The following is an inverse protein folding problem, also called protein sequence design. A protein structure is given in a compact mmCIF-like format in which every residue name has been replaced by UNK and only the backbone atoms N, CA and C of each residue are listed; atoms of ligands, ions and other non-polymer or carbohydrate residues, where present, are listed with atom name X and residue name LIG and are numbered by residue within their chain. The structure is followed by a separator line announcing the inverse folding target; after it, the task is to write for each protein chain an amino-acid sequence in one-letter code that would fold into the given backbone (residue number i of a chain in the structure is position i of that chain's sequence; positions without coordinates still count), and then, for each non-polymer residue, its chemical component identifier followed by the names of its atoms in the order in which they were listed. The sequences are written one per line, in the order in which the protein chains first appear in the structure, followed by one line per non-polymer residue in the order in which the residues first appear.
data_IF_475325862392
#
_entry.id   IF_475325862392
#
_cell.length_a   1.000
_cell.length_b   1.000
_cell.length_c   1.000
_cell.angle_alpha   90.00
_cell.angle_beta   90.00
_cell.angle_gamma   90.00
#
_symmetry.space_group_name_H-M   'P 1'
#
loop_
_entity.id
_entity.type
_entity.pdbx_description
1 polymer ?
#
# COMPACT_ATOMS: atom_id res chain seq x y z
N UNK A 1 -18.52 -9.84 -2.06
CA UNK A 1 -17.55 -8.81 -0.55
C UNK A 1 -17.36 -9.87 0.71
N UNK A 2 -16.11 -9.57 0.73
CA UNK A 2 -16.01 -10.09 2.44
C UNK A 2 -16.76 -8.82 3.59
N UNK A 3 -17.20 -9.41 4.54
CA UNK A 3 -17.15 -9.00 5.62
C UNK A 3 -16.73 -9.26 6.52
N UNK A 4 -15.36 -8.45 7.06
CA UNK A 4 -14.38 -8.84 7.86
C UNK A 4 -14.62 -8.63 9.15
N UNK A 5 -15.69 -7.25 9.86
CA UNK A 5 -16.14 -7.25 10.80
C UNK A 5 -16.75 -7.96 12.04
N UNK A 6 -16.72 -9.50 11.45
CA UNK A 6 -16.91 -10.46 12.87
C UNK A 6 -15.22 -10.93 12.75
N UNK A 7 -14.75 -11.06 12.19
CA UNK A 7 -13.40 -11.75 11.98
C UNK A 7 -12.34 -10.41 12.74
N UNK A 8 -12.23 -9.12 12.59
CA UNK A 8 -11.64 -8.39 13.13
C UNK A 8 -11.65 -8.17 14.89
N UNK A 9 -13.44 -8.00 14.79
CA UNK A 9 -14.17 -7.78 16.65
C UNK A 9 -13.22 -8.98 16.98
N UNK A 10 -13.72 -10.64 16.62
CA UNK A 10 -13.46 -11.43 17.25
C UNK A 10 -11.24 -11.54 17.41
N UNK A 11 -10.32 -10.73 16.87
CA UNK A 11 -9.23 -11.33 16.87
C UNK A 11 -8.51 -9.97 18.05
N UNK A 12 -9.37 -8.46 18.32
CA UNK A 12 -9.60 -7.69 18.90
C UNK A 12 -9.83 -8.09 20.47
N UNK A 13 -11.20 -9.08 20.65
CA UNK A 13 -11.51 -9.73 22.10
C UNK A 13 -10.51 -10.07 22.26
N UNK A 14 -8.88 -10.98 21.83
CA UNK A 14 -8.45 -11.75 22.66
C UNK A 14 -7.16 -10.41 22.52
N UNK A 15 -6.90 -9.70 22.21
CA UNK A 15 -6.24 -8.23 22.84
C UNK A 15 -5.10 -8.35 21.29
N UNK A 16 -5.39 -8.38 20.24
CA UNK A 16 -4.32 -8.52 19.14
C UNK A 16 -4.59 -7.36 18.52
N UNK A 17 -3.53 -7.04 17.49
CA UNK A 17 -3.43 -5.63 16.77
C UNK A 17 -4.30 -5.98 15.09
N UNK A 18 -4.95 -5.95 14.39
CA UNK A 18 -4.88 -5.93 13.24
C UNK A 18 -4.79 -4.87 12.15
N UNK A 19 -3.69 -5.22 11.68
CA UNK A 19 -3.39 -5.15 9.87
C UNK A 19 -3.65 -5.30 8.49
N UNK A 20 -4.40 -4.72 8.21
CA UNK A 20 -5.15 -5.36 6.30
C UNK A 20 -4.19 -4.31 5.42
N UNK A 21 -4.15 -5.13 4.37
CA UNK A 21 -3.59 -4.73 3.22
C UNK A 21 -4.70 -4.78 1.99
N UNK A 22 -5.21 -3.33 1.04
CA UNK A 22 -6.55 -3.66 0.72
C UNK A 22 -5.93 -2.52 -1.20
N UNK A 23 -6.88 -2.60 -2.04
CA UNK A 23 -7.04 -2.28 -2.90
C UNK A 23 -7.90 -0.45 -3.23
N UNK A 24 -8.34 -0.75 -1.78
CA UNK A 24 -9.43 0.72 -1.41
C UNK A 24 -10.55 0.52 -2.18
N UNK A 25 -11.35 -0.47 -3.26
CA UNK A 25 -11.99 -0.65 -3.97
C UNK A 25 -13.38 -0.61 -3.22
N UNK A 26 -13.24 -0.86 -2.11
CA UNK A 26 -14.52 -1.31 -0.78
C UNK A 26 -14.68 -0.36 0.04
N UNK A 27 -15.73 0.24 0.81
CA UNK A 27 -15.66 0.96 1.96
C UNK A 27 -15.09 -0.61 2.84
N UNK A 28 -14.47 0.26 3.88
CA UNK A 28 -13.97 -1.56 4.69
C UNK A 28 -14.98 -0.64 6.08
N UNK A 29 -16.03 -1.92 6.48
CA UNK A 29 -16.70 -1.32 7.74
C UNK A 29 -16.06 -1.64 9.49
N UNK A 30 -15.15 -2.62 9.46
CA UNK A 30 -14.45 -3.24 10.40
C UNK A 30 -13.28 -2.39 10.99
N UNK A 31 -13.08 -2.23 12.68
CA UNK A 31 -11.98 -1.38 13.07
C UNK A 31 -10.60 -2.36 12.89
N UNK A 32 -9.83 -1.08 12.17
CA UNK A 32 -8.49 -2.31 11.89
C UNK A 32 -7.30 -1.07 12.79
N UNK A 33 -6.51 -1.76 12.99
CA UNK A 33 -4.89 -1.01 13.50
C UNK A 33 -4.27 -0.09 12.63
N UNK A 34 -4.05 -0.78 11.80
CA UNK A 34 -3.37 -0.48 10.32
C UNK A 34 -4.01 -0.62 9.21
N UNK A 35 -3.86 0.51 8.30
CA UNK A 35 -4.59 0.52 6.96
C UNK A 35 -3.79 0.58 5.96
N UNK A 36 -3.29 -0.43 5.25
CA UNK A 36 -2.43 -0.46 4.54
C UNK A 36 -3.01 -0.10 3.20
N UNK A 37 -2.75 0.93 2.13
CA UNK A 37 -3.74 1.05 0.32
C UNK A 37 -2.81 0.93 -0.11
N UNK A 38 -3.15 -0.43 -1.29
CA UNK A 38 -2.51 -0.69 -2.26
C UNK A 38 -3.10 -0.60 -3.84
N UNK A 39 -3.38 0.25 -4.43
CA UNK A 39 -4.29 0.61 -5.26
C UNK A 39 -3.87 -0.28 -6.40
N UNK A 40 -5.13 -0.61 -7.43
CA UNK A 40 -5.08 -1.37 -8.35
C UNK A 40 -4.77 -0.66 -9.78
N UNK A 41 -4.46 -0.56 -10.78
CA UNK A 41 -4.82 0.17 -12.15
C UNK A 41 -6.10 0.33 -12.68
N UNK A 42 -6.50 -1.42 -12.29
CA UNK A 42 -7.85 -0.96 -13.25
C UNK A 42 -8.93 -1.45 -12.29
N UNK A 43 -9.01 -1.17 -11.02
CA UNK A 43 -9.64 -0.78 -10.54
C UNK A 43 -9.94 0.77 -9.47
N UNK A 44 -11.23 1.28 -9.61
CA UNK A 44 -11.24 2.59 -8.56
C UNK A 44 -11.56 2.70 -7.57
N UNK A 45 -9.97 3.17 -6.70
CA UNK A 45 -10.65 3.23 -4.82
C UNK A 45 -11.64 4.15 -4.70
N UNK A 46 -12.09 4.07 -3.44
CA UNK A 46 -13.18 4.88 -3.28
C UNK A 46 -12.24 6.13 -2.19
N UNK A 47 -13.24 7.27 -1.81
CA UNK A 47 -13.06 8.04 -1.04
C UNK A 47 -12.24 7.72 0.24
N UNK A 48 -12.65 6.79 0.70
CA UNK A 48 -12.70 6.20 2.08
C UNK A 48 -11.02 5.64 2.38
N UNK A 49 -10.37 4.76 0.99
CA UNK A 49 -9.18 4.67 1.23
C UNK A 49 -8.24 5.82 1.23
N UNK A 50 -8.44 6.97 0.55
CA UNK A 50 -7.39 7.96 0.86
C UNK A 50 -7.61 8.70 2.10
N UNK A 51 -8.69 8.69 2.56
CA UNK A 51 -8.67 9.28 4.08
C UNK A 51 -8.13 8.12 5.20
N UNK A 52 -8.10 7.01 5.32
CA UNK A 52 -8.22 6.34 5.96
C UNK A 52 -6.52 5.36 6.06
N UNK A 53 -6.01 5.71 4.74
CA UNK A 53 -4.88 4.96 4.63
C UNK A 53 -3.77 5.70 5.67
N UNK A 54 -2.88 4.41 6.75
CA UNK A 54 -2.00 4.75 7.35
C UNK A 54 -0.45 4.80 6.57
N UNK A 55 -1.02 4.26 5.50
CA UNK A 55 0.13 3.48 4.31
C UNK A 55 0.05 3.77 2.86
N UNK A 56 0.25 4.14 2.14
CA UNK A 56 -0.14 4.27 0.70
C UNK A 56 1.33 2.73 0.47
N UNK A 57 0.90 1.92 -0.19
CA UNK A 57 2.13 0.68 -1.08
C UNK A 57 1.31 1.33 -2.56
N UNK A 58 2.74 1.77 -3.71
CA UNK A 58 2.33 1.48 -4.91
C UNK A 58 3.70 0.52 -5.64
N UNK A 59 2.85 -0.07 -6.07
CA UNK A 59 3.52 -1.08 -6.57
C UNK A 59 3.99 -0.67 -8.10
N UNK A 60 5.13 -0.54 -8.72
CA UNK A 60 5.85 -0.53 -9.63
C UNK A 60 5.62 -1.62 -11.26
N UNK A 61 5.46 -1.45 -11.93
CA UNK A 61 5.99 -2.46 -12.85
C UNK A 61 6.28 -1.70 -14.34
N UNK A 62 6.17 -0.45 -14.30
CA UNK A 62 6.92 0.22 -15.55
C UNK A 62 7.29 1.69 -15.22
N UNK A 63 8.15 2.03 -15.52
CA UNK A 63 8.76 3.70 -15.77
C UNK A 63 7.57 4.68 -15.64
N UNK A 64 6.27 4.32 -16.37
CA UNK A 64 5.57 5.09 -16.42
C UNK A 64 4.52 5.19 -14.95
N UNK A 65 5.02 4.21 -14.42
CA UNK A 65 4.16 3.94 -13.24
C UNK A 65 4.19 5.22 -11.62
N UNK A 66 5.43 5.84 -12.20
CA UNK A 66 5.65 6.74 -11.06
C UNK A 66 4.64 7.94 -11.29
N UNK A 67 4.72 8.51 -12.02
CA UNK A 67 3.29 9.24 -12.20
C UNK A 67 2.23 9.11 -11.62
N UNK A 68 1.87 7.50 -12.08
CA UNK A 68 0.48 7.28 -11.43
C UNK A 68 0.78 7.42 -9.56
N UNK A 69 2.02 7.04 -9.20
CA UNK A 69 2.09 6.83 -7.70
C UNK A 69 1.84 8.19 -7.40
N UNK A 70 2.69 9.70 -7.70
CA UNK A 70 1.95 10.88 -7.26
C UNK A 70 0.68 11.20 -7.39
N UNK A 71 -0.26 10.59 -7.87
CA UNK A 71 -1.56 11.02 -8.53
C UNK A 71 -1.79 10.43 -7.32
N UNK A 72 -1.88 8.96 -6.72
CA UNK A 72 -2.62 8.89 -5.06
C UNK A 72 -1.38 9.42 -3.86
N UNK A 73 -0.83 9.73 -4.08
CA UNK A 73 0.46 10.16 -3.04
C UNK A 73 -0.64 12.03 -3.08
N UNK A 74 -0.93 12.28 -3.82
CA UNK A 74 -1.96 14.02 -3.64
C UNK A 74 -3.04 13.80 -3.03
N UNK A 75 -3.62 12.54 -3.02
CA UNK A 75 -4.85 12.62 -2.57
C UNK A 75 -5.12 11.88 -1.29
N UNK A 76 -3.70 11.06 -0.66
CA UNK A 76 -3.84 10.64 0.30
C UNK A 76 -3.67 11.33 1.80
N UNK A 77 -4.36 11.51 3.19
CA UNK A 77 -4.35 12.17 4.16
C UNK A 77 -3.12 12.71 4.00
N UNK A 78 -2.79 13.23 4.92
CA UNK A 78 -1.64 13.92 5.44
C UNK A 78 -0.28 13.01 6.58
N UNK A 79 -1.08 12.72 7.01
CA UNK A 79 -0.42 11.14 7.73
C UNK A 79 0.18 9.95 7.43
N UNK A 80 -0.63 9.88 5.74
CA UNK A 80 0.05 8.60 5.68
C UNK A 80 1.48 8.65 4.88
N UNK A 81 2.21 7.46 5.82
CA UNK A 81 3.21 6.91 4.90
C UNK A 81 3.14 6.79 3.22
N UNK A 82 4.15 7.24 2.40
CA UNK A 82 4.13 6.36 1.29
C UNK A 82 5.33 5.62 0.52
N UNK A 83 5.07 4.16 0.39
CA UNK A 83 5.91 3.69 -0.12
C UNK A 83 6.03 3.41 -1.76
N UNK A 84 7.26 2.91 -1.68
CA UNK A 84 6.79 2.71 -3.31
C UNK A 84 8.01 1.23 -3.30
N UNK A 85 7.46 0.36 -4.08
CA UNK A 85 7.75 -1.23 -4.47
C UNK A 85 7.90 -1.72 -6.08
N UNK A 86 9.08 -2.17 -6.47
CA UNK A 86 9.32 -3.25 -7.25
C UNK A 86 8.83 -3.99 -7.36
N UNK A 87 7.86 -4.29 -8.66
CA UNK A 87 7.04 -5.40 -8.71
C UNK A 87 8.07 -6.55 -8.71
N UNK A 88 7.94 -7.72 -8.50
CA UNK A 88 9.16 -8.79 -8.26
C UNK A 88 9.70 -9.02 -9.31
N UNK A 89 9.00 -9.60 -10.55
CA UNK A 89 9.56 -10.06 -11.66
C UNK A 89 10.20 -8.44 -11.95
N UNK A 90 10.34 -7.53 -11.95
CA UNK A 90 10.77 -6.06 -12.73
C UNK A 90 11.84 -5.71 -11.83
N UNK A 91 11.96 -6.18 -10.71
CA UNK A 91 12.92 -5.73 -9.35
C UNK A 91 14.23 -4.91 -10.25
N UNK A 92 14.91 -6.26 -10.91
CA UNK A 92 16.39 -5.68 -11.26
C UNK A 92 16.76 -4.36 -12.19
N UNK A 93 15.30 -4.20 -13.27
CA UNK A 93 14.96 -3.27 -14.09
C UNK A 93 14.91 -1.46 -13.35
N UNK A 94 13.99 -2.05 -12.50
CA UNK A 94 13.49 -1.33 -11.86
C UNK A 94 14.17 -0.29 -10.39
N UNK A 95 14.92 -1.14 -9.95
CA UNK A 95 15.72 -0.36 -8.45
C UNK A 95 16.13 0.59 -9.11
N UNK A 96 16.84 0.62 -9.54
CA UNK A 96 17.28 1.92 -10.29
C UNK A 96 16.55 3.14 -10.01
N UNK A 97 15.62 3.31 -11.11
CA UNK A 97 14.24 4.42 -11.48
C UNK A 97 14.27 4.68 -9.50
N UNK A 98 13.61 3.35 -9.12
CA UNK A 98 12.77 3.67 -7.67
C UNK A 98 13.79 4.30 -7.25
N UNK A 99 15.25 4.11 -6.61
CA UNK A 99 15.97 4.38 -5.61
C UNK A 99 16.05 6.31 -6.51
N UNK A 100 16.27 6.16 -7.67
CA UNK A 100 16.33 7.97 -8.11
C UNK A 100 14.62 8.59 -7.51
N UNK A 101 13.90 7.90 -7.68
CA UNK A 101 12.72 8.56 -7.07
C UNK A 101 12.42 9.29 -6.19
N UNK A 102 12.83 8.00 -4.92
CA UNK A 102 12.88 8.45 -3.85
C UNK A 102 14.12 9.55 -3.48
N UNK A 103 14.94 9.51 -3.96
CA UNK A 103 15.94 10.49 -3.76
C UNK A 103 15.44 12.01 -4.47
N UNK A 104 14.31 11.91 -5.20
CA UNK A 104 13.66 13.16 -6.03
C UNK A 104 12.54 14.09 -5.18
N UNK A 105 11.78 12.86 -4.31
CA UNK A 105 10.62 13.25 -4.23
C UNK A 105 10.47 12.67 -2.51
N UNK A 106 10.71 13.81 -2.04
CA UNK A 106 10.87 13.72 -0.57
C UNK A 106 9.94 12.66 0.22
N UNK A 107 9.61 12.10 1.36
CA UNK A 107 8.44 11.17 2.08
C UNK A 107 8.18 9.82 1.42
N UNK A 108 8.53 9.75 0.17
CA UNK A 108 8.85 8.66 -0.34
C UNK A 108 9.60 7.56 0.49
N UNK A 109 9.36 6.07 1.07
CA UNK A 109 10.46 5.09 0.89
C UNK A 109 9.91 3.88 0.18
N UNK A 110 11.16 3.05 -0.08
CA UNK A 110 11.24 1.99 -0.36
C UNK A 110 11.35 0.51 0.17
N UNK A 111 9.81 0.07 -0.04
CA UNK A 111 9.36 -1.17 0.83
C UNK A 111 9.61 -2.28 -0.09
N UNK A 112 10.72 -3.56 0.36
CA UNK A 112 10.69 -4.71 0.00
C UNK A 112 9.78 -5.79 0.15
N UNK A 113 9.36 -6.72 -0.64
CA UNK A 113 9.21 -8.12 -0.32
C UNK A 113 10.14 -8.88 0.54
N UNK A 114 10.31 -8.79 1.73
CA UNK A 114 11.73 -9.33 2.54
C UNK A 114 11.52 -10.78 2.34
N UNK A 115 9.87 -11.61 2.14
CA UNK A 115 10.27 -12.37 2.45
C UNK A 115 10.41 -13.54 0.96
N UNK A 116 10.41 -12.90 0.13
CA UNK A 116 11.16 -13.22 -1.25
C UNK A 116 12.12 -13.28 -1.26
N UNK A 117 12.81 -12.13 -0.26
CA UNK A 117 14.36 -11.74 -0.86
C UNK A 117 15.15 -13.29 0.24
N UNK A 118 14.47 -13.46 1.02
CA UNK A 118 14.83 -14.47 2.13
C UNK A 118 14.39 -16.21 1.90
N UNK A 119 13.67 -16.10 0.39
CA UNK A 119 13.57 -17.66 0.17
C UNK A 119 12.24 -18.31 0.33
N UNK A 120 11.62 -17.00 1.54
CA UNK A 120 10.49 -17.65 2.27
C UNK A 120 9.39 -17.49 1.61
N UNK A 121 8.84 -18.60 1.76
CA UNK A 121 6.96 -18.81 1.05
C UNK A 121 6.07 -17.66 1.38
#
# INVERSE_FOLDING_TARGET
MYKLTPLVIKLKDINRSVAIETSGCYALDAPVDWYTFSPKKFKKPCAEAYDKADELKIVIYHKSDFRWALKHAAKVNSKCLLYIQPEWSKKEELIGPIVDFVKSNKGWRISLQTHKFMNIP
#
